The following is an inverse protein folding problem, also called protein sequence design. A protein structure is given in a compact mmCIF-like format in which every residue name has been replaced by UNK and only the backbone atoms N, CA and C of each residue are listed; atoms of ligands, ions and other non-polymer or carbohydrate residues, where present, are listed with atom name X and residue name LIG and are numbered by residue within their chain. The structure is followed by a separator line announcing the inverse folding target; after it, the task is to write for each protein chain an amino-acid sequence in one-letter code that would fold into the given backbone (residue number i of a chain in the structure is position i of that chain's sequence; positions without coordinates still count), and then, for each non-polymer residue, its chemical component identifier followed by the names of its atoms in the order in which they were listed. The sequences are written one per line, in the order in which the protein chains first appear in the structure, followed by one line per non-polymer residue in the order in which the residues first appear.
data_IF_426181429019
#
_entry.id   IF_426181429019
#
_cell.length_a   1.000
_cell.length_b   1.000
_cell.length_c   1.000
_cell.angle_alpha   90.00
_cell.angle_beta   90.00
_cell.angle_gamma   90.00
#
_symmetry.space_group_name_H-M   'P 1'
#
loop_
_entity.id
_entity.type
_entity.pdbx_description
1 polymer ?
#
# COMPACT_ATOMS: atom_id res chain seq x y z
N UNK A 1 -43.67 23.58 16.11
CA UNK A 1 -44.00 23.11 14.79
C UNK A 1 -42.54 23.02 14.35
N UNK A 2 -42.20 21.79 14.16
CA UNK A 2 -40.46 21.32 13.37
C UNK A 2 -40.51 21.98 12.35
N UNK A 3 -39.98 22.49 12.01
CA UNK A 3 -39.68 22.98 10.11
C UNK A 3 -38.54 21.79 9.63
N UNK A 4 -38.92 21.47 9.17
CA UNK A 4 -37.88 20.48 8.01
C UNK A 4 -37.29 21.00 6.82
N UNK A 5 -35.86 20.70 7.19
CA UNK A 5 -35.25 21.52 5.76
C UNK A 5 -35.81 20.72 4.97
N UNK A 6 -36.21 21.95 3.63
CA UNK A 6 -36.36 21.28 2.09
C UNK A 6 -35.15 20.58 1.69
N UNK A 7 -35.36 19.57 1.34
CA UNK A 7 -34.56 18.48 0.65
C UNK A 7 -34.22 18.60 -1.01
N UNK A 8 -35.02 19.38 -0.69
CA UNK A 8 -35.15 20.20 -2.56
C UNK A 8 -34.25 21.42 -3.04
N UNK A 9 -34.31 21.93 -1.94
CA UNK A 9 -33.09 23.69 -1.78
C UNK A 9 -31.78 23.37 -1.58
N UNK A 10 -31.83 21.80 -0.52
CA UNK A 10 -30.25 21.40 -0.30
C UNK A 10 -29.54 20.60 -1.70
N UNK A 11 -30.26 20.03 -2.07
CA UNK A 11 -30.37 19.40 -3.36
C UNK A 11 -29.27 20.20 -4.33
N UNK A 12 -30.49 21.59 -5.02
CA UNK A 12 -30.36 22.44 -5.75
C UNK A 12 -28.61 23.55 -5.26
N UNK A 13 -28.51 23.79 -3.79
CA UNK A 13 -27.24 24.30 -3.49
C UNK A 13 -26.29 23.45 -3.63
N UNK A 14 -26.08 22.34 -3.63
CA UNK A 14 -25.34 21.45 -3.88
C UNK A 14 -24.73 20.75 -5.35
N UNK A 15 -25.63 20.76 -6.07
CA UNK A 15 -25.36 20.84 -7.13
C UNK A 15 -25.00 22.89 -8.08
N UNK A 16 -25.01 23.28 -7.49
CA UNK A 16 -24.28 24.62 -7.56
C UNK A 16 -23.39 24.74 -7.38
N UNK A 17 -23.09 24.35 -6.01
CA UNK A 17 -21.06 24.36 -5.56
C UNK A 17 -20.60 23.12 -6.51
N UNK A 18 -21.16 22.33 -6.88
CA UNK A 18 -20.29 21.34 -7.89
C UNK A 18 -20.36 21.77 -9.10
N UNK A 19 -20.84 22.79 -9.76
CA UNK A 19 -20.97 23.56 -11.16
C UNK A 19 -19.85 24.98 -10.50
N UNK A 20 -20.06 25.43 -9.56
CA UNK A 20 -18.71 26.39 -9.33
C UNK A 20 -17.12 26.25 -8.84
N UNK A 21 -17.43 24.49 -8.78
CA UNK A 21 -16.18 24.10 -8.61
C UNK A 21 -15.83 23.97 -9.66
N UNK A 22 -16.29 23.39 -10.77
CA UNK A 22 -16.14 22.90 -12.14
C UNK A 22 -15.93 24.43 -12.78
N UNK A 23 -16.25 25.13 -12.63
CA UNK A 23 -16.01 26.42 -13.41
C UNK A 23 -14.37 26.74 -13.18
N UNK A 24 -13.99 26.66 -11.78
CA UNK A 24 -12.61 27.09 -10.98
C UNK A 24 -12.05 26.12 -11.79
N UNK A 25 -12.48 24.75 -11.94
CA UNK A 25 -11.07 24.21 -12.46
C UNK A 25 -10.76 24.44 -13.93
N UNK A 26 -12.04 24.85 -14.57
CA UNK A 26 -11.94 24.34 -15.91
C UNK A 26 -11.18 26.05 -16.13
N UNK A 27 -11.04 27.49 -15.14
CA UNK A 27 -10.65 28.70 -15.41
C UNK A 27 -8.85 28.33 -15.18
N UNK A 28 -8.64 27.74 -14.30
CA UNK A 28 -7.37 27.12 -14.04
C UNK A 28 -6.26 26.25 -14.94
N UNK A 29 -7.59 25.31 -15.87
CA UNK A 29 -6.80 24.25 -16.73
C UNK A 29 -6.99 25.45 -18.64
N UNK A 30 -7.58 26.81 -18.60
CA UNK A 30 -7.38 27.00 -19.73
C UNK A 30 -6.53 28.65 -19.74
N UNK A 31 -6.10 28.96 -18.65
CA UNK A 31 -4.84 30.04 -18.42
C UNK A 31 -3.79 29.61 -17.54
N UNK A 32 -2.60 29.27 -18.63
CA UNK A 32 -1.21 28.77 -18.23
C UNK A 32 -0.91 30.14 -18.00
N UNK A 33 -0.50 30.03 -16.38
CA UNK A 33 0.27 31.24 -16.19
C UNK A 33 1.60 31.32 -17.10
N UNK A 34 1.74 32.67 -18.22
CA UNK A 34 2.50 32.91 -18.59
C UNK A 34 4.53 32.39 -18.18
N UNK A 35 5.21 31.85 -18.50
CA UNK A 35 6.06 30.92 -18.28
C UNK A 35 7.03 32.36 -17.68
N UNK A 36 7.46 32.63 -16.75
CA UNK A 36 8.19 33.13 -15.66
C UNK A 36 9.44 31.71 -15.32
N UNK A 37 10.62 32.29 -15.39
CA UNK A 37 11.80 31.17 -15.66
C UNK A 37 11.41 30.63 -14.23
N UNK A 38 10.84 29.16 -14.23
CA UNK A 38 10.67 28.46 -13.49
C UNK A 38 12.25 27.66 -12.91
N UNK A 39 12.82 28.39 -11.77
CA UNK A 39 14.74 27.86 -11.62
C UNK A 39 13.97 26.74 -11.45
N UNK A 40 14.79 25.64 -12.94
CA UNK A 40 14.60 24.16 -12.80
C UNK A 40 15.61 23.85 -11.53
N UNK A 41 15.21 23.44 -10.35
CA UNK A 41 15.72 23.30 -8.99
C UNK A 41 16.16 21.82 -10.51
N UNK A 42 17.68 21.77 -10.67
CA UNK A 42 18.46 21.29 -11.23
C UNK A 42 18.27 19.76 -9.93
N UNK A 43 17.77 18.10 -10.28
CA UNK A 43 17.26 17.04 -9.60
C UNK A 43 19.11 16.50 -9.92
N UNK A 44 20.37 17.20 -9.36
CA UNK A 44 21.85 16.64 -9.89
C UNK A 44 21.87 15.58 -8.75
N UNK A 45 20.71 15.15 -8.21
CA UNK A 45 21.05 13.43 -7.16
C UNK A 45 20.85 12.51 -8.39
N UNK A 46 21.94 11.89 -8.54
CA UNK A 46 21.43 10.41 -8.97
C UNK A 46 20.52 9.19 -8.78
N UNK A 47 19.53 9.17 -9.05
CA UNK A 47 18.36 8.08 -8.71
C UNK A 47 19.31 7.15 -8.87
N UNK A 48 19.85 6.25 -7.41
CA UNK A 48 19.64 5.00 -7.34
C UNK A 48 18.99 4.27 -8.77
N UNK A 49 19.23 3.46 -9.26
CA UNK A 49 18.69 2.57 -10.28
C UNK A 49 17.57 1.74 -9.95
N UNK A 50 16.81 2.01 -9.03
CA UNK A 50 16.19 1.00 -8.33
C UNK A 50 14.20 1.11 -9.03
N UNK A 51 13.99 0.15 -9.80
CA UNK A 51 12.89 0.00 -10.85
C UNK A 51 11.40 1.06 -10.03
N UNK A 52 10.36 1.22 -10.42
CA UNK A 52 9.52 1.73 -10.08
C UNK A 52 8.55 -0.06 -9.99
N UNK A 53 7.93 0.38 -8.76
CA UNK A 53 7.15 -0.73 -8.17
C UNK A 53 5.91 -1.31 -9.69
N UNK A 54 5.64 -0.08 -9.97
CA UNK A 54 4.29 -0.37 -10.99
C UNK A 54 2.52 0.35 -10.08
N UNK A 55 1.28 0.39 -10.60
CA UNK A 55 0.24 0.69 -9.74
C UNK A 55 -0.27 -0.63 -9.47
N UNK A 56 -0.40 0.14 -8.87
CA UNK A 56 -0.95 -1.58 -7.36
C UNK A 56 -2.73 -0.65 -7.94
N UNK A 57 -3.37 -1.93 -8.25
CA UNK A 57 -4.80 -1.91 -8.37
C UNK A 57 -6.23 -2.19 -7.57
N UNK A 58 -5.20 -2.44 -6.47
CA UNK A 58 -6.36 -3.64 -4.62
C UNK A 58 -6.34 -4.65 -5.47
N UNK A 59 -5.53 -5.74 -6.36
CA UNK A 59 -5.77 -7.49 -5.98
C UNK A 59 -4.74 -7.92 -4.77
N UNK A 60 -5.18 -8.22 -3.65
CA UNK A 60 -4.91 -8.73 -2.61
C UNK A 60 -3.87 -10.01 -2.44
N UNK A 61 -3.99 -10.67 -3.82
CA UNK A 61 -3.38 -11.99 -4.21
C UNK A 61 -1.95 -11.81 -4.61
N UNK A 62 -1.74 -10.23 -5.47
CA UNK A 62 -0.76 -9.38 -5.65
C UNK A 62 -0.17 -8.55 -4.64
N UNK A 63 -0.62 -7.91 -3.49
CA UNK A 63 0.07 -7.13 -2.58
C UNK A 63 1.29 -7.66 -1.87
N UNK A 64 1.48 -8.74 -1.68
CA UNK A 64 2.65 -8.93 -1.05
C UNK A 64 3.71 -8.87 -2.08
N UNK A 65 3.77 -9.31 -3.35
CA UNK A 65 5.11 -8.82 -4.42
C UNK A 65 5.07 -7.32 -4.70
N UNK A 66 4.08 -6.56 -4.82
CA UNK A 66 3.88 -5.40 -4.89
C UNK A 66 4.24 -4.45 -3.68
N UNK A 67 4.14 -4.76 -2.62
CA UNK A 67 4.10 -4.16 -1.18
C UNK A 67 5.70 -4.19 -0.98
N UNK A 68 6.25 -5.31 -1.57
CA UNK A 68 8.02 -5.59 -1.10
C UNK A 68 8.49 -4.47 -2.09
N UNK A 69 8.59 -4.31 -3.32
CA UNK A 69 9.12 -3.76 -4.62
C UNK A 69 8.36 -1.81 -4.16
N UNK A 70 7.71 -1.32 -3.56
CA UNK A 70 7.31 -0.56 -3.22
C UNK A 70 8.29 -0.24 -1.88
N UNK A 71 7.94 -0.65 -0.99
CA UNK A 71 8.84 -0.65 0.37
C UNK A 71 10.57 -0.52 -0.08
N UNK A 72 11.33 -1.49 -0.59
CA UNK A 72 12.22 -1.16 -1.32
C UNK A 72 12.38 0.27 -2.40
N UNK A 73 11.46 0.36 -2.79
CA UNK A 73 11.62 1.77 -4.26
C UNK A 73 11.72 2.49 -2.96
N UNK A 74 10.90 3.10 -2.16
CA UNK A 74 10.70 3.96 -0.59
C UNK A 74 12.30 3.99 -0.32
N UNK A 75 12.87 3.56 0.07
CA UNK A 75 13.90 3.04 0.76
C UNK A 75 15.10 3.95 0.21
N UNK A 76 15.00 3.17 -1.56
CA UNK A 76 15.80 3.38 -2.21
C UNK A 76 16.14 5.16 -2.45
N UNK A 77 14.86 5.38 -2.37
CA UNK A 77 14.69 6.71 -2.92
C UNK A 77 14.30 7.75 -1.92
N UNK A 78 14.54 7.73 -0.23
CA UNK A 78 14.40 8.13 0.87
C UNK A 78 15.28 9.43 0.88
N UNK A 79 16.43 9.74 0.57
CA UNK A 79 17.02 11.07 0.72
C UNK A 79 16.48 12.03 -0.53
N UNK A 80 15.47 11.68 -1.60
CA UNK A 80 15.01 12.70 -2.62
C UNK A 80 14.06 13.25 -1.87
N UNK A 81 13.04 12.33 -0.89
CA UNK A 81 11.69 13.09 -0.10
C UNK A 81 12.49 14.13 0.79
N UNK A 82 11.67 15.15 1.18
CA UNK A 82 11.98 16.60 1.53
C UNK A 82 11.18 16.38 2.62
N UNK A 83 9.87 15.45 2.64
CA UNK A 83 8.82 15.58 3.98
C UNK A 83 7.99 14.61 3.57
N UNK A 84 6.98 14.47 4.73
CA UNK A 84 5.53 13.17 4.85
C UNK A 84 4.93 13.55 3.23
N UNK A 85 4.64 14.73 2.64
CA UNK A 85 4.36 15.25 1.59
C UNK A 85 4.61 14.51 0.27
N UNK A 86 5.99 14.58 0.45
CA UNK A 86 6.34 13.55 -0.61
C UNK A 86 6.17 12.26 -1.01
N UNK A 87 6.75 11.77 0.66
CA UNK A 87 6.93 10.20 0.49
C UNK A 87 4.91 9.79 0.61
N UNK A 88 4.05 10.41 0.73
CA UNK A 88 3.08 10.02 0.95
C UNK A 88 2.18 9.85 -0.65
N UNK A 89 2.21 10.95 -1.06
CA UNK A 89 2.04 11.26 -2.81
C UNK A 89 2.78 10.27 -3.42
N UNK A 90 4.23 9.85 -3.25
CA UNK A 90 4.58 9.59 -4.20
C UNK A 90 3.97 7.68 -3.70
N UNK A 91 3.56 7.49 -2.80
CA UNK A 91 3.23 6.26 -2.54
C UNK A 91 1.67 6.37 -3.09
N UNK A 92 0.83 6.70 -2.25
CA UNK A 92 -0.68 6.78 -2.92
C UNK A 92 -0.82 7.32 -4.48
N UNK A 93 0.12 7.86 -5.04
CA UNK A 93 -0.13 7.35 -6.82
C UNK A 93 0.19 6.12 -7.34
N UNK A 94 0.56 5.44 -6.90
CA UNK A 94 1.14 4.19 -7.04
C UNK A 94 -0.82 3.29 -6.87
N UNK A 95 -0.99 3.82 -5.58
CA UNK A 95 -2.48 3.12 -5.43
C UNK A 95 -3.51 3.30 -6.46
N UNK A 96 -3.49 2.50 -7.55
CA UNK A 96 -4.55 3.24 -8.91
C UNK A 96 -5.69 1.94 -9.11
N UNK A 97 -6.29 2.09 -9.67
CA UNK A 97 -7.46 1.27 -10.44
C UNK A 97 -8.67 1.31 -9.54
N UNK A 98 -9.74 0.25 -9.77
CA UNK A 98 -11.12 0.84 -8.84
C UNK A 98 -11.00 0.77 -7.45
N UNK A 99 -10.52 -0.24 -6.81
CA UNK A 99 -10.47 -0.64 -5.52
C UNK A 99 -9.16 0.43 -4.66
N UNK A 100 -8.15 0.33 -5.09
CA UNK A 100 -6.68 1.48 -4.78
C UNK A 100 -7.15 2.50 -4.42
N UNK A 101 -7.86 2.83 -6.19
CA UNK A 101 -7.59 3.98 -6.69
C UNK A 101 -9.06 5.48 -5.97
N UNK A 102 -10.26 4.21 -5.35
CA UNK A 102 -11.06 5.04 -4.84
C UNK A 102 -10.02 4.76 -3.27
N UNK A 103 -9.56 4.19 -2.70
CA UNK A 103 -8.65 4.09 -1.83
C UNK A 103 -7.99 5.73 -1.73
N UNK A 104 -7.29 5.84 -2.63
CA UNK A 104 -6.25 6.95 -2.29
C UNK A 104 -6.97 8.39 -2.53
N UNK A 105 -8.14 8.49 -3.80
CA UNK A 105 -8.98 9.66 -3.50
C UNK A 105 -9.36 9.91 -2.65
N UNK A 106 -10.17 9.00 -1.79
CA UNK A 106 -10.95 9.45 -0.06
C UNK A 106 -9.27 9.69 0.78
N UNK A 107 -7.83 9.20 0.50
CA UNK A 107 -7.17 9.16 1.45
C UNK A 107 -6.39 10.96 1.44
N UNK A 108 -6.06 11.41 0.13
CA UNK A 108 -6.19 12.44 -0.47
C UNK A 108 -6.79 13.33 0.02
N UNK A 109 -8.05 13.32 -0.06
CA UNK A 109 -8.92 14.38 0.20
C UNK A 109 -9.31 14.78 1.69
N UNK A 110 -8.46 13.69 2.21
CA UNK A 110 -8.53 13.49 3.92
C UNK A 110 -7.20 14.41 4.75
N UNK A 111 -6.24 14.21 3.94
CA UNK A 111 -4.99 14.95 4.09
C UNK A 111 -4.77 16.88 4.05
N UNK A 112 -5.12 16.72 2.34
CA UNK A 112 -5.59 18.12 2.01
C UNK A 112 -6.63 18.93 3.06
N UNK A 113 -8.01 18.19 3.28
CA UNK A 113 -8.36 18.84 4.11
C UNK A 113 -8.16 19.23 5.85
N UNK A 114 -7.34 17.98 6.05
CA UNK A 114 -6.82 18.30 7.23
C UNK A 114 -5.33 19.52 7.88
N UNK A 115 -4.74 19.07 6.20
CA UNK A 115 -3.15 19.67 6.41
C UNK A 115 -2.25 19.16 6.95
N UNK A 116 -2.93 17.68 6.90
CA UNK A 116 -1.99 16.98 7.63
C UNK A 116 -1.31 15.67 6.94
N UNK A 117 0.17 14.87 7.01
CA UNK A 117 0.49 14.00 5.87
C UNK A 117 0.88 12.99 6.93
N UNK A 118 0.21 11.77 6.21
CA UNK A 118 0.72 10.70 7.11
C UNK A 118 2.37 10.07 7.02
N UNK A 119 2.90 10.35 8.26
CA UNK A 119 4.56 9.57 8.08
C UNK A 119 4.32 7.85 7.34
N UNK A 120 5.60 8.12 6.68
CA UNK A 120 5.75 6.51 6.20
C UNK A 120 5.50 5.37 7.22
N UNK A 121 5.67 5.05 7.97
CA UNK A 121 5.19 4.44 9.34
C UNK A 121 3.41 4.03 9.49
N UNK A 122 3.00 5.08 9.36
CA UNK A 122 2.00 5.37 9.51
C UNK A 122 0.78 4.83 8.32
N UNK A 123 1.77 5.22 7.62
CA UNK A 123 1.17 4.65 6.15
C UNK A 123 1.12 3.14 5.95
N UNK A 124 2.47 3.21 6.11
CA UNK A 124 2.66 1.46 6.36
C UNK A 124 0.92 0.52 6.66
N UNK A 125 1.21 0.86 8.01
CA UNK A 125 -0.15 0.40 8.96
C UNK A 125 -1.53 0.51 8.29
N UNK A 126 -1.46 1.55 7.95
CA UNK A 126 -3.11 1.95 7.02
C UNK A 126 -3.27 0.88 5.74
N UNK A 127 -1.91 1.11 4.98
CA UNK A 127 -2.23 0.34 3.73
C UNK A 127 -2.63 -1.35 3.79
N UNK A 128 -1.74 -1.66 4.76
CA UNK A 128 -1.45 -3.00 4.88
C UNK A 128 -2.98 -3.24 5.94
N UNK A 129 -3.72 -2.69 6.63
CA UNK A 129 -5.01 -2.99 7.22
C UNK A 129 -6.08 -2.83 5.55
N UNK A 130 -5.85 -2.09 5.10
CA UNK A 130 -7.42 -2.11 3.84
C UNK A 130 -6.72 -3.71 2.68
N UNK A 131 -5.50 -3.96 2.47
CA UNK A 131 -5.13 -4.52 1.54
C UNK A 131 -4.22 -5.81 1.57
N UNK A 132 -3.72 -5.98 3.25
CA UNK A 132 -2.95 -6.93 3.03
C UNK A 132 -4.05 -8.16 3.31
N UNK A 133 -3.62 -9.45 2.80
CA UNK A 133 -4.82 -10.60 3.01
C UNK A 133 -4.78 -11.24 4.65
N UNK A 134 -5.69 -11.02 5.12
CA UNK A 134 -6.14 -11.45 6.42
C UNK A 134 -5.19 -13.08 6.63
N UNK A 135 -6.24 -13.44 5.33
CA UNK A 135 -6.50 -15.04 4.37
C UNK A 135 -5.26 -15.34 4.48
N UNK A 136 -3.99 -14.60 3.77
CA UNK A 136 -3.23 -15.71 3.77
C UNK A 136 -2.36 -15.89 5.11
N UNK A 137 -2.26 -15.13 5.83
CA UNK A 137 -1.77 -15.41 7.70
C UNK A 137 -2.52 -16.82 8.02
N UNK A 138 -3.77 -16.90 7.61
CA UNK A 138 -4.30 -17.80 8.22
C UNK A 138 -4.16 -19.22 7.31
N UNK A 139 -4.02 -19.12 5.94
CA UNK A 139 -3.97 -19.88 5.41
C UNK A 139 -2.58 -20.38 5.89
N UNK A 140 -1.55 -19.48 5.14
CA UNK A 140 -0.21 -19.75 6.04
C UNK A 140 0.15 -21.06 7.55
N UNK A 141 -0.66 -20.82 8.67
CA UNK A 141 -1.22 -21.68 9.57
C UNK A 141 -1.86 -22.57 9.18
N UNK A 142 -2.46 -22.31 8.91
CA UNK A 142 -3.12 -23.82 8.22
C UNK A 142 -2.16 -24.83 7.27
N UNK A 143 -1.90 -24.00 6.15
CA UNK A 143 -0.44 -25.32 5.87
C UNK A 143 0.32 -25.88 6.18
N UNK A 144 1.23 -24.99 6.85
CA UNK A 144 2.41 -25.48 7.84
C UNK A 144 2.11 -26.28 8.86
N UNK A 145 0.88 -26.82 9.48
CA UNK A 145 -0.12 -28.04 10.36
C UNK A 145 0.19 -29.10 9.25
N UNK A 146 -0.41 -28.47 8.22
CA UNK A 146 -0.84 -30.05 7.00
C UNK A 146 0.88 -30.13 6.21
N UNK A 147 1.96 -29.11 6.47
CA UNK A 147 3.33 -29.42 5.80
C UNK A 147 4.11 -30.84 6.14
N UNK A 148 4.59 -31.44 5.19
CA UNK A 148 5.18 -32.57 5.88
C UNK A 148 6.40 -32.97 4.79
N UNK A 149 7.41 -33.08 5.34
CA UNK A 149 8.59 -33.34 4.57
C UNK A 149 8.16 -34.28 3.39
N UNK A 150 8.04 -35.68 3.68
CA UNK A 150 7.54 -36.33 2.28
C UNK A 150 9.23 -37.00 1.59
N UNK A 151 9.01 -36.79 0.40
CA UNK A 151 10.37 -37.14 -0.78
C UNK A 151 11.26 -36.00 -0.35
N UNK A 152 10.50 -34.96 -0.43
CA UNK A 152 11.30 -33.55 -0.36
C UNK A 152 12.59 -33.53 -0.32
N UNK A 153 13.58 -33.05 -0.83
CA UNK A 153 15.14 -32.81 0.06
C UNK A 153 14.81 -31.39 0.57
N UNK A 154 15.73 -31.75 1.92
CA UNK A 154 15.69 -31.15 3.35
C UNK A 154 16.00 -29.94 3.26
N UNK A 155 16.68 -28.73 2.22
CA UNK A 155 17.28 -28.22 1.85
C UNK A 155 15.73 -27.04 1.46
N UNK A 156 15.09 -27.92 0.43
CA UNK A 156 13.97 -27.01 0.52
C UNK A 156 13.18 -27.01 1.06
N UNK A 157 12.60 -28.19 1.90
CA UNK A 157 11.31 -28.28 2.74
C UNK A 157 11.71 -27.33 3.91
N UNK A 158 13.37 -27.35 3.92
CA UNK A 158 13.16 -25.89 5.52
C UNK A 158 13.34 -24.93 4.59
N UNK A 159 13.36 -24.69 3.57
CA UNK A 159 12.84 -23.51 2.86
C UNK A 159 11.59 -23.01 2.22
N UNK A 160 11.10 -23.93 2.20
CA UNK A 160 9.74 -23.50 2.19
C UNK A 160 8.99 -23.33 3.90
N UNK A 161 9.01 -24.47 4.49
CA UNK A 161 8.78 -24.13 5.93
C UNK A 161 9.15 -23.09 6.82
N UNK A 162 10.19 -22.47 6.73
CA UNK A 162 10.61 -21.53 7.03
C UNK A 162 9.97 -20.32 6.15
N UNK A 163 9.50 -19.89 5.33
CA UNK A 163 8.28 -18.98 4.58
C UNK A 163 7.13 -18.61 4.99
N UNK A 164 6.86 -20.14 5.22
CA UNK A 164 5.30 -20.43 5.95
C UNK A 164 5.66 -19.88 7.01
N UNK A 165 6.62 -20.21 8.06
CA UNK A 165 6.68 -19.95 9.17
C UNK A 165 6.57 -18.26 9.48
N UNK A 166 7.73 -17.14 8.65
CA UNK A 166 7.33 -16.18 8.83
C UNK A 166 6.01 -15.51 8.24
N UNK A 167 5.45 -16.17 7.25
CA UNK A 167 4.10 -16.16 6.78
C UNK A 167 3.19 -15.90 7.86
N UNK A 168 3.09 -16.99 8.15
CA UNK A 168 2.04 -17.27 9.48
C UNK A 168 2.20 -16.72 10.52
N UNK A 169 3.51 -15.42 10.80
CA UNK A 169 3.77 -14.85 12.07
C UNK A 169 4.31 -15.67 12.93
N UNK A 170 4.63 -17.09 12.88
CA UNK A 170 4.91 -18.08 14.03
C UNK A 170 6.09 -17.59 15.10
N UNK A 171 5.92 -17.45 16.05
CA UNK A 171 7.89 -17.67 16.98
C UNK A 171 8.52 -18.67 16.70
N UNK A 172 9.36 -17.94 17.23
CA UNK A 172 10.70 -19.50 16.69
C UNK A 172 10.54 -20.64 17.79
N UNK A 173 10.20 -20.52 18.48
CA UNK A 173 9.70 -21.79 19.28
C UNK A 173 8.90 -22.59 19.01
N UNK A 174 7.53 -21.80 18.56
CA UNK A 174 6.12 -22.95 18.02
C UNK A 174 6.93 -23.15 16.46
N UNK A 175 7.65 -22.24 16.09
CA UNK A 175 8.47 -22.87 14.59
C UNK A 175 8.97 -23.84 14.69
N UNK A 176 9.75 -24.15 16.13
CA UNK A 176 10.78 -25.26 15.94
C UNK A 176 9.71 -26.59 16.21
N UNK A 177 9.03 -26.41 17.30
CA UNK A 177 7.82 -27.32 17.70
C UNK A 177 7.57 -28.34 16.37
N UNK A 178 6.69 -27.45 15.13
CA UNK A 178 6.13 -27.77 13.93
C UNK A 178 7.25 -28.36 13.08
N UNK A 179 8.13 -27.83 13.24
CA UNK A 179 9.36 -28.22 12.46
C UNK A 179 10.05 -29.69 13.00
N UNK A 180 10.06 -30.00 13.84
CA UNK A 180 10.17 -31.67 14.68
C UNK A 180 9.31 -32.50 13.87
N UNK A 181 7.80 -32.17 14.32
CA UNK A 181 6.88 -32.81 13.90
C UNK A 181 6.50 -33.18 12.64
N UNK A 182 7.35 -31.72 11.71
CA UNK A 182 6.88 -32.16 9.82
C UNK A 182 7.62 -32.56 9.22
N UNK A 183 9.27 -32.86 9.98
CA UNK A 183 10.21 -33.73 9.50
C UNK A 183 9.30 -35.12 10.07
N UNK A 184 9.48 -35.57 8.75
CA UNK A 184 9.94 -37.50 8.66
C UNK A 184 10.99 -37.65 9.22
N UNK A 185 10.67 -38.53 10.39
CA UNK A 185 12.24 -39.20 11.26
C UNK A 185 12.28 -40.36 9.91
N UNK A 186 13.60 -40.07 8.90
CA UNK A 186 14.53 -40.70 8.35
C UNK A 186 16.09 -40.46 9.30
N UNK A 187 15.99 -39.97 10.41
CA UNK A 187 17.27 -40.21 10.65
C UNK A 187 16.92 -40.77 11.81
N UNK A 188 16.45 -42.50 11.90
CA UNK A 188 17.52 -43.30 12.93
C UNK A 188 18.77 -43.60 12.34
N UNK A 189 19.52 -42.98 13.35
CA UNK A 189 20.96 -43.57 13.50
C UNK A 189 20.60 -44.18 14.93
#
# INVERSE_FOLDING_TARGET
MSSQPDINSLLHNMHAQIQALTMQFAELQANPPAATPSVEKKFNKKVKVVADPGAFEGDRAQFAEWWIKLQIWVKANWDAFADDFEVATAVLSRLKGPVAGQYTQVRLQECYTAGVWPTWDNLKVEIKKYFKPQAERNWARQQIHSFKQGNMRTDDFVTQFLALSIQGGLGNEHAVELLERNNSFICRI
#
